data_IF_319616249370
#
_entry.id   IF_319616249370
#
_cell.length_a   1.000
_cell.length_b   1.000
_cell.length_c   1.000
_cell.angle_alpha   90.00
_cell.angle_beta   90.00
_cell.angle_gamma   90.00
#
_symmetry.space_group_name_H-M   'P 1'
#
loop_
_entity.id
_entity.type
_entity.pdbx_description
1 polymer ?
#
# COMPACT_ATOMS: atom_id res chain seq x y z
N UNK A 1 -16.90 -13.40 9.08
CA UNK A 1 -16.97 -12.53 8.23
C UNK A 1 -15.64 -11.36 7.93
N UNK A 2 -15.10 -11.30 7.08
CA UNK A 2 -14.24 -10.55 6.54
C UNK A 2 -14.12 -9.18 6.68
N UNK A 3 -13.13 -8.32 7.69
CA UNK A 3 -13.29 -6.84 7.56
C UNK A 3 -12.06 -5.71 7.65
N UNK A 4 -11.92 -4.68 7.41
CA UNK A 4 -10.54 -3.68 7.60
C UNK A 4 -11.38 -2.78 8.97
N UNK A 5 -10.12 -2.72 9.41
CA UNK A 5 -10.39 -1.58 10.28
C UNK A 5 -9.00 -0.74 10.45
N UNK A 6 -9.19 0.64 10.08
CA UNK A 6 -7.88 1.23 10.12
C UNK A 6 -8.58 3.09 10.38
N UNK A 7 -7.55 3.64 10.26
CA UNK A 7 -7.73 5.10 10.61
C UNK A 7 -6.57 6.29 10.20
N UNK A 8 -7.67 6.87 9.47
CA UNK A 8 -6.95 8.02 8.36
C UNK A 8 -7.11 9.36 9.02
N UNK A 9 -5.85 10.23 8.06
CA UNK A 9 -6.15 11.81 8.34
C UNK A 9 -6.16 12.45 6.91
N UNK A 10 -6.77 13.33 6.89
CA UNK A 10 -6.57 14.73 5.73
C UNK A 10 -5.27 15.10 5.44
N UNK A 11 -4.63 15.27 4.66
CA UNK A 11 -3.05 15.91 4.48
C UNK A 11 -3.55 17.55 4.61
N UNK A 12 -2.65 17.83 5.69
CA UNK A 12 -2.86 19.81 5.70
C UNK A 12 -2.29 20.65 4.39
N UNK A 13 -2.90 20.74 3.47
CA UNK A 13 -2.82 21.38 1.99
C UNK A 13 -1.70 22.69 2.64
N UNK A 14 -2.31 23.34 3.58
CA UNK A 14 -1.33 24.55 3.77
C UNK A 14 -0.58 25.07 4.98
N UNK A 15 -0.31 24.43 6.23
CA UNK A 15 0.41 24.04 7.38
C UNK A 15 1.47 23.21 7.20
N UNK A 16 2.58 23.36 7.78
CA UNK A 16 3.90 22.25 7.90
C UNK A 16 2.96 21.55 9.31
N UNK A 17 2.04 21.72 10.35
CA UNK A 17 1.44 20.77 11.12
C UNK A 17 0.59 19.67 10.39
N UNK A 18 0.79 18.98 10.62
CA UNK A 18 0.45 17.65 10.77
C UNK A 18 -0.98 17.79 11.10
N UNK A 19 -2.26 17.24 10.51
CA UNK A 19 -4.17 16.86 11.02
C UNK A 19 -3.30 15.83 12.52
N UNK A 20 -3.66 16.41 13.40
CA UNK A 20 -3.93 15.32 14.14
C UNK A 20 -5.48 14.80 14.84
N UNK A 21 -6.17 15.21 13.55
CA UNK A 21 -8.04 14.62 13.73
C UNK A 21 -7.95 12.99 13.05
N UNK A 22 -8.02 11.73 13.63
CA UNK A 22 -7.84 10.73 12.74
C UNK A 22 -8.82 10.36 12.84
N UNK A 23 -10.40 10.10 11.57
CA UNK A 23 -11.16 9.40 11.29
C UNK A 23 -11.01 7.89 11.38
N UNK A 24 -11.42 7.31 12.29
CA UNK A 24 -11.58 5.78 12.50
C UNK A 24 -12.65 5.15 11.87
N UNK A 25 -12.61 3.79 10.95
CA UNK A 25 -13.51 3.82 9.87
C UNK A 25 -13.44 1.76 9.74
N UNK A 26 -14.61 1.43 9.96
CA UNK A 26 -14.26 -0.29 9.79
C UNK A 26 -15.12 -0.40 8.32
N UNK A 27 -14.68 -1.30 7.46
CA UNK A 27 -15.21 -1.50 6.60
C UNK A 27 -15.75 -3.09 6.33
N UNK A 28 -16.49 -3.79 6.02
CA UNK A 28 -16.52 -5.47 5.15
C UNK A 28 -16.30 -5.43 3.85
N UNK A 29 -15.09 -6.47 3.97
CA UNK A 29 -14.60 -6.98 2.86
C UNK A 29 -16.06 -7.01 1.69
N UNK A 30 -15.86 -6.31 0.21
CA UNK A 30 -16.85 -6.44 -0.57
C UNK A 30 -16.97 -7.98 -1.34
N UNK A 31 -18.21 -8.43 -1.90
CA UNK A 31 -17.71 -9.21 -2.65
C UNK A 31 -17.94 -9.02 -4.22
N UNK A 32 -17.11 -9.00 -4.79
CA UNK A 32 -16.29 -9.40 -6.23
C UNK A 32 -15.97 -7.73 -6.47
N UNK A 33 -15.32 -6.96 -4.72
CA UNK A 33 -14.85 -6.51 -5.73
C UNK A 33 -14.48 -5.75 -4.26
N UNK A 34 -13.18 -4.60 -3.88
CA UNK A 34 -12.41 -4.24 -2.99
C UNK A 34 -13.08 -3.14 -2.09
N UNK A 35 -13.22 -3.30 -1.24
CA UNK A 35 -14.28 -2.35 0.25
C UNK A 35 -12.60 -1.26 0.26
N UNK A 36 -12.78 -0.10 0.15
CA UNK A 36 -11.79 1.12 0.76
C UNK A 36 -11.97 1.48 2.03
N UNK A 37 -10.81 2.10 2.58
CA UNK A 37 -10.77 2.72 3.78
C UNK A 37 -10.82 4.11 3.10
N UNK A 38 -10.33 5.08 2.49
CA UNK A 38 -10.72 6.30 1.77
C UNK A 38 -10.82 5.89 0.29
N UNK A 39 -11.79 6.85 0.23
CA UNK A 39 -12.44 6.68 -1.49
C UNK A 39 -10.82 6.95 -2.21
N UNK A 40 -10.91 6.21 -3.42
CA UNK A 40 -9.64 6.36 -4.36
C UNK A 40 -9.59 8.10 -4.29
N UNK A 41 -10.08 8.61 -4.81
CA UNK A 41 -10.32 10.00 -5.63
C UNK A 41 -9.64 10.89 -4.38
N UNK A 42 -9.64 10.43 -3.24
CA UNK A 42 -9.00 11.24 -1.58
C UNK A 42 -7.83 10.88 -1.41
N UNK A 43 -7.06 9.43 -2.04
CA UNK A 43 -6.13 8.43 -1.65
C UNK A 43 -4.46 9.57 -1.55
N UNK A 44 -4.55 10.54 -2.45
CA UNK A 44 -3.01 11.18 -1.83
C UNK A 44 -3.86 12.18 -1.15
N UNK A 45 -4.80 12.47 -0.99
CA UNK A 45 -5.45 14.10 -0.18
C UNK A 45 -5.27 13.29 1.00
N UNK A 46 -5.17 11.70 1.63
CA UNK A 46 -4.89 10.90 2.78
C UNK A 46 -4.03 10.29 3.33
N UNK A 47 -3.90 10.05 4.68
CA UNK A 47 -2.52 9.06 5.11
C UNK A 47 -3.19 8.32 6.15
N UNK A 48 -2.45 6.83 6.36
CA UNK A 48 -3.50 6.16 7.14
C UNK A 48 -2.37 6.26 8.11
N UNK A 49 -2.51 5.85 9.49
CA UNK A 49 -1.96 5.91 10.41
C UNK A 49 -2.03 4.10 11.35
N UNK A 50 -3.09 3.25 11.17
CA UNK A 50 -3.35 2.26 11.63
C UNK A 50 -4.18 1.11 10.28
N UNK A 51 -3.62 0.17 9.93
CA UNK A 51 -4.64 -1.11 9.27
C UNK A 51 -4.76 -2.28 9.39
N UNK A 52 -5.82 -2.50 9.97
CA UNK A 52 -5.55 -4.05 9.73
C UNK A 52 -6.78 -4.63 9.23
N UNK A 53 -6.79 -6.16 9.16
CA UNK A 53 -7.66 -6.79 8.26
C UNK A 53 -7.98 -8.23 9.01
N UNK A 54 -9.35 -7.86 9.75
CA UNK A 54 -9.34 -9.73 10.19
C UNK A 54 -10.59 -10.19 9.63
N UNK A 55 -9.82 -11.06 8.92
CA UNK A 55 -10.27 -12.67 8.21
C UNK A 55 -11.02 -13.67 8.65
N UNK A 56 -12.06 -13.54 9.49
CA UNK A 56 -13.39 -14.24 9.66
C UNK A 56 -13.90 -15.68 8.65
N UNK A 57 -13.56 -15.42 7.62
CA UNK A 57 -13.56 -16.60 6.88
C UNK A 57 -13.29 -18.07 7.45
N UNK A 58 -13.81 -19.04 7.32
CA UNK A 58 -13.93 -20.33 7.28
C UNK A 58 -13.09 -20.57 6.04
N UNK A 59 -13.00 -19.86 5.14
CA UNK A 59 -11.84 -20.40 3.70
C UNK A 59 -10.70 -19.50 3.56
N UNK A 60 -9.42 -19.95 3.35
CA UNK A 60 -8.45 -19.82 2.92
C UNK A 60 -9.14 -18.58 1.31
N UNK A 61 -8.38 -17.31 1.09
CA UNK A 61 -9.07 -16.69 -0.31
C UNK A 61 -8.98 -15.25 -0.31
N UNK A 62 -8.80 -14.86 1.00
CA UNK A 62 -8.95 -12.98 0.70
C UNK A 62 -7.92 -12.49 0.48
N UNK A 63 -8.40 -11.51 -0.54
CA UNK A 63 -7.55 -10.55 -1.03
C UNK A 63 -7.44 -8.97 -0.19
N UNK A 64 -6.52 -8.26 0.05
CA UNK A 64 -6.59 -7.32 0.29
C UNK A 64 -5.42 -6.45 -0.17
N UNK A 65 -5.14 -5.02 0.01
CA UNK A 65 -4.47 -4.56 -0.50
C UNK A 65 -4.00 -3.19 0.38
N UNK A 66 -2.58 -2.69 0.04
CA UNK A 66 -2.39 -1.19 0.80
C UNK A 66 -2.11 -0.50 -0.24
N UNK A 67 -2.23 0.84 -0.20
CA UNK A 67 -1.46 1.59 -1.67
C UNK A 67 -0.35 2.47 -0.54
N UNK A 68 0.43 2.64 -1.27
CA UNK A 68 1.63 3.94 -1.01
C UNK A 68 1.49 5.02 -1.71
N UNK A 69 1.02 6.14 -1.57
CA UNK A 69 0.76 7.58 -2.35
C UNK A 69 2.16 7.96 -2.39
N UNK A 70 2.85 8.66 -3.24
CA UNK A 70 4.12 9.36 -3.43
C UNK A 70 3.91 10.59 -3.94
N UNK A 71 4.30 11.80 -3.71
CA UNK A 71 4.05 13.10 -3.85
C UNK A 71 5.26 13.09 -4.54
N UNK A 72 5.49 14.09 -5.79
CA UNK A 72 6.84 14.29 -6.13
C UNK A 72 7.28 15.73 -5.90
N UNK A 73 8.83 16.07 -6.14
CA UNK A 73 9.16 17.22 -5.96
C UNK A 73 8.34 18.37 -6.27
N UNK A 74 7.69 19.37 -5.53
CA UNK A 74 7.30 20.50 -6.47
C UNK A 74 8.85 21.58 -7.00
N UNK A 75 9.71 20.86 -7.65
CA UNK A 75 10.61 21.59 -8.16
C UNK A 75 9.99 21.54 -9.99
N UNK A 76 10.35 22.78 -10.30
CA UNK A 76 9.77 22.10 -11.81
C UNK A 76 11.28 21.67 -12.75
N UNK A 77 11.20 20.63 -13.02
CA UNK A 77 12.47 19.91 -13.87
C UNK A 77 11.93 20.04 -15.44
N UNK A 78 10.81 19.87 -15.69
CA UNK A 78 10.67 19.58 -17.15
C UNK A 78 10.87 21.08 -17.88
N UNK A 79 9.88 22.35 -17.37
CA UNK A 79 10.26 23.84 -17.92
C UNK A 79 11.55 23.91 -17.73
N UNK A 80 12.15 23.80 -17.13
CA UNK A 80 13.75 24.17 -16.36
C UNK A 80 14.73 23.48 -17.18
N UNK A 81 14.37 22.42 -18.35
CA UNK A 81 15.21 21.55 -18.87
C UNK A 81 16.19 20.57 -17.68
N UNK A 82 15.66 20.59 -16.45
CA UNK A 82 16.82 20.02 -15.18
C UNK A 82 16.61 18.19 -15.92
N UNK A 83 17.44 17.59 -15.94
CA UNK A 83 17.99 16.49 -15.97
C UNK A 83 17.88 15.51 -14.88
N UNK A 84 17.24 15.10 -14.46
CA UNK A 84 16.56 14.40 -13.09
C UNK A 84 16.50 12.75 -13.26
N UNK A 85 17.05 11.41 -12.42
CA UNK A 85 16.69 10.22 -12.61
C UNK A 85 16.03 9.62 -11.42
N UNK A 86 14.74 9.09 -11.15
CA UNK A 86 14.52 8.43 -10.16
C UNK A 86 14.08 7.33 -10.19
N UNK A 87 14.49 6.46 -9.13
CA UNK A 87 14.65 5.28 -8.60
C UNK A 87 13.37 4.60 -8.04
N UNK A 88 12.89 3.72 -8.00
CA UNK A 88 11.74 3.07 -7.02
C UNK A 88 12.12 1.94 -6.69
N UNK A 89 12.10 1.79 -5.14
CA UNK A 89 12.36 0.38 -4.56
C UNK A 89 10.94 0.21 -3.87
N UNK A 90 10.57 -0.88 -3.71
CA UNK A 90 9.66 -1.92 -3.25
C UNK A 90 9.62 -3.27 -2.68
N UNK A 91 9.56 -3.22 -1.29
CA UNK A 91 10.20 -4.18 -0.42
C UNK A 91 8.64 -3.97 0.03
N UNK A 92 8.68 -5.69 0.52
CA UNK A 92 7.93 -6.39 1.83
C UNK A 92 8.97 -7.59 2.23
N UNK A 93 7.75 -7.37 3.51
CA UNK A 93 7.98 -8.95 4.78
C UNK A 93 7.05 -9.32 5.36
N UNK A 94 6.81 -10.36 6.01
CA UNK A 94 6.00 -10.56 6.74
C UNK A 94 6.25 -11.06 8.27
N UNK A 95 5.91 -11.20 9.07
CA UNK A 95 6.61 -11.82 10.76
C UNK A 95 4.97 -12.49 11.28
N UNK A 96 5.03 -13.64 11.09
CA UNK A 96 4.37 -14.61 11.46
C UNK A 96 3.82 -14.32 13.00
N UNK A 97 2.90 -14.88 13.85
CA UNK A 97 2.57 -14.75 15.01
C UNK A 97 1.00 -15.50 15.40
N UNK A 98 0.75 -16.09 16.30
CA UNK A 98 -0.32 -16.54 17.32
C UNK A 98 -0.44 -16.06 17.87
N UNK A 99 -2.18 -15.75 18.25
CA UNK A 99 -2.89 -15.09 19.08
C UNK A 99 -2.96 -16.20 19.96
N UNK A 100 -2.14 -15.77 21.60
CA UNK A 100 -2.43 -16.74 22.53
C UNK A 100 -3.67 -16.61 23.57
N UNK A 101 -4.03 -14.70 23.72
CA UNK A 101 -5.61 -14.10 24.21
C UNK A 101 -6.83 -15.57 24.11
N UNK A 102 -7.77 -15.02 24.71
CA UNK A 102 -9.34 -15.53 24.96
C UNK A 102 -9.97 -15.20 23.83
N UNK A 103 -9.57 -13.88 23.05
CA UNK A 103 -10.56 -14.21 21.76
C UNK A 103 -9.21 -14.34 20.75
N UNK A 104 -9.75 -14.77 19.57
CA UNK A 104 -9.03 -14.70 18.29
C UNK A 104 -9.47 -13.41 17.60
N UNK A 105 -8.15 -12.84 17.12
CA UNK A 105 -8.51 -11.80 16.25
C UNK A 105 -8.46 -10.36 16.86
N UNK A 106 -8.88 -10.39 18.16
CA UNK A 106 -8.54 -8.98 18.80
C UNK A 106 -6.95 -8.53 19.28
N UNK A 107 -6.23 -8.05 18.04
CA UNK A 107 -5.44 -7.27 18.53
C UNK A 107 -5.74 -6.16 19.29
N UNK A 108 -6.04 -6.09 20.15
CA UNK A 108 -6.68 -4.63 20.54
C UNK A 108 -5.21 -3.63 21.20
N UNK A 109 -4.89 -2.90 20.70
CA UNK A 109 -4.58 -1.38 21.32
C UNK A 109 -4.61 -0.88 22.78
N UNK A 110 -6.01 -1.33 22.71
CA UNK A 110 -6.79 -0.48 23.81
C UNK A 110 -6.99 -1.14 25.32
N UNK A 111 -6.35 -1.39 25.45
CA UNK A 111 -6.00 -1.54 27.07
C UNK A 111 -5.60 0.02 27.75
N UNK A 112 -6.32 0.48 28.66
CA UNK A 112 -5.47 1.92 29.04
C UNK A 112 -4.67 1.43 30.36
N UNK A 113 -3.18 1.81 29.53
CA UNK A 113 -2.14 2.09 30.35
C UNK A 113 -1.04 0.33 29.96
N UNK A 114 -1.23 -0.02 29.09
CA UNK A 114 0.06 -0.75 28.30
C UNK A 114 0.55 0.35 27.41
N UNK A 115 1.85 0.82 27.55
CA UNK A 115 3.13 0.85 26.22
C UNK A 115 2.26 -0.20 24.93
N UNK A 116 2.38 0.51 23.71
CA UNK A 116 1.86 -0.08 22.49
C UNK A 116 3.15 -1.36 22.54
N UNK A 117 2.76 -2.45 23.06
CA UNK A 117 3.32 -3.80 23.07
C UNK A 117 2.50 -5.12 21.75
N UNK A 118 3.32 -5.80 21.66
CA UNK A 118 2.69 -7.28 21.33
C UNK A 118 2.71 -8.36 22.26
N UNK A 119 1.77 -7.77 23.47
CA UNK A 119 1.62 -8.32 24.24
C UNK A 119 0.03 -9.40 24.23
N UNK A 120 0.17 -10.61 24.08
CA UNK A 120 -0.70 -11.55 24.06
C UNK A 120 -0.16 -12.31 21.93
N UNK A 121 1.08 -11.73 21.66
CA UNK A 121 1.11 -12.69 20.76
C UNK A 121 2.88 -13.47 20.34
N UNK A 122 2.48 -14.79 20.24
CA UNK A 122 3.86 -15.77 19.86
C UNK A 122 4.28 -15.10 18.68
N UNK A 123 5.27 -14.84 18.54
CA UNK A 123 6.09 -14.44 17.06
C UNK A 123 6.90 -15.17 16.37
N UNK A 124 7.11 -16.26 17.34
CA UNK A 124 7.39 -17.97 16.93
C UNK A 124 6.88 -18.93 17.06
N UNK A 125 5.65 -18.83 16.02
CA UNK A 125 4.48 -19.86 16.02
C UNK A 125 5.07 -21.25 15.17
N UNK A 126 5.12 -22.62 15.51
CA UNK A 126 5.32 -23.98 15.59
C UNK A 126 4.59 -23.70 13.92
N UNK A 127 3.78 -22.93 13.24
CA UNK A 127 3.41 -22.87 12.17
C UNK A 127 3.24 -21.84 11.51
N UNK A 128 3.84 -21.46 10.81
CA UNK A 128 3.25 -20.02 9.89
C UNK A 128 2.13 -19.91 9.25
N UNK A 129 1.49 -18.33 9.55
CA UNK A 129 0.43 -17.97 9.24
C UNK A 129 0.32 -18.15 7.04
N UNK A 130 1.36 -17.19 6.92
CA UNK A 130 2.02 -17.54 5.62
C UNK A 130 1.93 -18.52 4.93
N UNK A 131 2.55 -19.56 5.54
CA UNK A 131 3.09 -21.02 4.87
C UNK A 131 1.08 -21.93 4.53
N UNK A 132 0.18 -21.76 6.00
CA UNK A 132 -0.73 -22.14 5.79
C UNK A 132 -1.69 -21.90 5.17
N UNK A 133 -1.70 -19.98 5.01
CA UNK A 133 -2.40 -19.49 3.88
C UNK A 133 -1.71 -19.32 2.14
N UNK A 134 -0.57 -20.08 2.27
CA UNK A 134 -0.08 -20.06 0.67
C UNK A 134 0.04 -18.64 0.82
N UNK A 135 0.37 -17.31 1.39
CA UNK A 135 0.26 -15.98 0.93
C UNK A 135 0.75 -15.60 -0.22
N UNK A 136 1.00 -14.86 -1.11
CA UNK A 136 1.23 -14.43 -1.91
C UNK A 136 1.17 -12.81 -2.62
N UNK A 137 2.27 -12.00 -2.53
CA UNK A 137 2.18 -10.73 -3.20
C UNK A 137 2.38 -10.14 -4.11
N UNK A 138 1.99 -9.18 -4.70
CA UNK A 138 2.39 -8.52 -5.68
C UNK A 138 2.19 -7.27 -5.94
N UNK A 139 3.07 -6.41 -6.80
CA UNK A 139 3.51 -4.92 -6.47
C UNK A 139 2.54 -4.37 -7.62
N UNK A 140 2.00 -3.39 -7.72
CA UNK A 140 1.60 -2.67 -9.12
C UNK A 140 2.13 -1.27 -9.06
N UNK A 141 3.04 -0.57 -9.81
CA UNK A 141 3.46 0.77 -9.92
C UNK A 141 2.78 2.01 -10.85
N UNK A 142 2.38 2.83 -10.79
CA UNK A 142 2.09 3.67 -11.89
C UNK A 142 2.38 5.41 -11.53
N UNK A 143 2.74 5.71 -12.00
CA UNK A 143 3.76 7.57 -11.86
C UNK A 143 3.09 8.20 -13.11
N UNK A 144 2.39 9.31 -12.95
CA UNK A 144 2.27 10.32 -13.62
C UNK A 144 3.88 11.08 -13.35
N UNK A 145 4.17 11.70 -14.58
CA UNK A 145 5.75 12.30 -14.77
C UNK A 145 5.46 14.16 -15.60
N UNK A 146 5.85 14.89 -15.18
CA UNK A 146 6.59 16.18 -15.60
C UNK A 146 6.48 15.91 -16.86
N UNK A 147 6.13 16.81 -17.88
CA UNK A 147 6.42 17.07 -19.03
C UNK A 147 5.66 16.08 -20.19
N UNK A 148 4.67 15.21 -19.53
CA UNK A 148 4.17 14.07 -20.38
C UNK A 148 2.51 14.51 -19.89
N UNK A 149 1.20 13.94 -20.77
CA UNK A 149 -0.07 14.11 -20.38
C UNK A 149 -0.38 15.93 -20.31
N UNK A 150 -1.79 15.66 -19.67
CA UNK A 150 -2.44 16.89 -19.45
C UNK A 150 -1.79 18.21 -18.78
N UNK A 151 -1.35 17.41 -17.33
CA UNK A 151 -0.57 18.35 -16.37
C UNK A 151 0.97 17.97 -16.36
N UNK A 152 1.57 19.05 -17.32
CA UNK A 152 2.94 18.63 -17.28
C UNK A 152 3.82 19.27 -16.80
N UNK A 153 3.74 20.35 -15.52
CA UNK A 153 3.92 21.35 -14.78
C UNK A 153 3.84 20.81 -13.37
N UNK A 154 5.34 20.67 -12.51
CA UNK A 154 5.09 20.46 -11.27
C UNK A 154 3.94 21.34 -10.65
N UNK A 155 3.91 22.79 -11.07
CA UNK A 155 2.47 23.40 -10.56
C UNK A 155 1.17 23.53 -11.45
N UNK A 156 -0.01 23.78 -10.43
CA UNK A 156 -1.13 23.53 -10.95
C UNK A 156 -1.31 24.60 -12.01
N UNK A 157 -2.49 24.86 -12.22
CA UNK A 157 -3.05 25.92 -13.65
C UNK A 157 -3.24 27.02 -13.54
N UNK A 158 -3.24 27.90 -12.14
CA UNK A 158 -2.96 28.85 -11.04
C UNK A 158 -1.68 29.61 -11.18
N UNK A 159 -0.39 28.47 -11.53
CA UNK A 159 0.89 28.32 -11.34
C UNK A 159 1.18 28.81 -10.00
N UNK A 160 0.40 27.80 -9.06
CA UNK A 160 0.80 27.63 -7.52
C UNK A 160 1.31 26.00 -7.69
N UNK A 161 2.41 25.94 -6.51
CA UNK A 161 2.78 24.66 -6.22
C UNK A 161 1.94 23.88 -4.90
N UNK A 162 0.62 23.76 -5.68
CA UNK A 162 -0.53 22.82 -4.68
C UNK A 162 -0.31 21.35 -5.17
N UNK A 163 -0.41 20.75 -3.99
CA UNK A 163 -0.11 19.64 -4.59
C UNK A 163 -1.48 18.61 -5.01
N UNK A 164 -2.81 19.03 -5.15
CA UNK A 164 -4.08 18.50 -5.16
C UNK A 164 -4.77 18.38 -6.05
N UNK A 165 -4.79 20.17 -6.50
CA UNK A 165 -5.64 20.82 -7.52
C UNK A 165 -5.20 19.81 -9.16
N UNK A 166 -4.03 19.21 -9.21
CA UNK A 166 -3.53 18.69 -10.73
C UNK A 166 -3.59 16.88 -10.07
N UNK A 167 -3.41 16.69 -9.14
CA UNK A 167 -3.35 15.60 -8.52
C UNK A 167 -3.76 14.24 -10.01
N UNK A 168 -3.14 13.36 -10.03
CA UNK A 168 -3.19 12.34 -11.29
C UNK A 168 -4.20 11.45 -10.57
N UNK A 169 -5.06 11.28 -11.56
CA UNK A 169 -6.39 10.05 -11.74
C UNK A 169 -5.81 9.28 -12.57
N UNK A 170 -5.45 7.69 -11.85
CA UNK A 170 -5.58 6.62 -12.44
C UNK A 170 -6.62 5.62 -12.49
N UNK A 171 -6.95 5.76 -13.71
CA UNK A 171 -8.67 5.16 -13.81
C UNK A 171 -8.75 3.65 -13.76
N UNK A 172 -7.95 2.78 -13.36
CA UNK A 172 -8.29 1.36 -12.94
C UNK A 172 -7.38 1.48 -11.84
N UNK A 173 -8.05 0.60 -11.24
CA UNK A 173 -8.17 0.51 -9.67
C UNK A 173 -7.63 -0.47 -9.09
N UNK A 174 -7.77 -1.61 -10.05
CA UNK A 174 -7.38 -3.46 -9.53
C UNK A 174 -6.72 -4.01 -10.35
N UNK A 175 -6.12 -3.01 -11.47
CA UNK A 175 -4.89 -3.59 -12.39
C UNK A 175 -4.07 -2.52 -12.36
N UNK A 176 -2.25 -2.74 -12.42
CA UNK A 176 -1.81 -1.28 -13.42
C UNK A 176 -2.35 -1.08 -14.91
N UNK A 177 -3.13 -0.30 -14.71
CA UNK A 177 -3.49 0.40 -16.08
C UNK A 177 -2.21 0.55 -16.66
N UNK A 178 -2.10 -0.17 -18.03
CA UNK A 178 -2.06 0.62 -18.72
C UNK A 178 -2.76 1.69 -20.09
N UNK A 179 -2.86 2.63 -18.43
CA UNK A 179 -3.24 3.93 -19.53
C UNK A 179 -2.73 4.62 -20.69
N UNK A 180 -3.42 3.96 -21.52
CA UNK A 180 -2.50 4.50 -22.73
C UNK A 180 -2.10 5.62 -22.89
N UNK A 181 -1.27 5.66 -23.26
CA UNK A 181 -0.45 6.86 -22.91
C UNK A 181 0.46 7.25 -21.54
N UNK A 182 1.77 7.84 -21.81
CA UNK A 182 1.85 8.68 -20.79
C UNK A 182 2.46 8.61 -19.56
N UNK A 183 2.45 7.02 -18.70
CA UNK A 183 2.87 7.02 -17.57
C UNK A 183 3.74 6.14 -17.55
N UNK A 184 4.41 6.10 -16.27
CA UNK A 184 5.57 5.07 -16.13
C UNK A 184 4.87 3.88 -15.09
N UNK A 185 4.56 2.53 -15.66
CA UNK A 185 4.16 1.60 -15.20
C UNK A 185 5.18 0.18 -15.01
N UNK A 186 4.65 -0.54 -13.56
CA UNK A 186 5.70 -1.32 -13.24
C UNK A 186 4.66 -2.45 -12.38
N UNK A 187 4.95 -3.48 -12.72
CA UNK A 187 4.60 -4.77 -12.51
C UNK A 187 5.29 -5.91 -11.84
N UNK A 188 5.68 -6.64 -10.65
CA UNK A 188 6.04 -7.99 -10.61
C UNK A 188 5.27 -8.81 -10.49
N UNK A 189 5.60 -10.51 -10.87
CA UNK A 189 4.88 -11.45 -10.88
C UNK A 189 5.12 -11.82 -9.09
N UNK A 190 3.42 -12.54 -9.12
CA UNK A 190 3.19 -13.29 -7.72
C UNK A 190 4.41 -13.80 -7.35
N UNK A 191 4.34 -13.48 -5.91
CA UNK A 191 5.90 -14.09 -4.88
C UNK A 191 5.15 -14.71 -3.48
N UNK A 192 5.48 -15.99 -3.40
CA UNK A 192 4.96 -16.12 -1.91
C UNK A 192 5.71 -15.19 -0.86
N UNK A 193 5.11 -14.98 0.04
CA UNK A 193 5.94 -14.23 1.10
C UNK A 193 5.80 -15.23 2.42
N UNK A 194 7.44 -15.53 2.84
CA UNK A 194 7.99 -16.33 3.44
C UNK A 194 8.95 -16.28 4.23
N UNK A 195 9.03 -14.84 3.65
CA UNK A 195 10.17 -13.80 4.52
C UNK A 195 10.48 -12.34 3.80
N UNK A 196 11.46 -11.58 4.04
CA UNK A 196 12.00 -10.58 3.12
C UNK A 196 11.49 -10.77 1.69
N UNK A 197 11.43 -9.83 1.02
CA UNK A 197 11.14 -9.95 -0.64
C UNK A 197 11.46 -8.63 -1.40
N UNK A 198 12.19 -8.18 -2.25
CA UNK A 198 12.52 -7.47 -2.68
C UNK A 198 11.50 -7.45 -4.36
N UNK A 199 10.41 -6.80 -4.16
CA UNK A 199 9.70 -7.02 -5.23
C UNK A 199 9.60 -5.88 -6.50
N UNK A 200 10.76 -5.33 -6.04
CA UNK A 200 10.36 -3.94 -7.78
C UNK A 200 11.62 -3.46 -7.03
N UNK A 201 12.50 -3.04 -7.96
CA UNK A 201 13.77 -1.98 -7.72
C UNK A 201 14.44 -1.68 -9.37
N UNK A 202 13.78 -0.54 -9.91
CA UNK A 202 14.29 -0.24 -11.14
C UNK A 202 14.38 1.46 -11.19
N UNK A 203 14.82 2.03 -12.25
CA UNK A 203 14.25 3.44 -12.57
C UNK A 203 13.03 3.79 -12.72
N UNK A 204 12.52 4.75 -12.87
CA UNK A 204 11.26 4.94 -12.90
C UNK A 204 11.58 5.77 -14.36
N UNK A 205 12.43 6.51 -14.46
CA UNK A 205 13.13 7.36 -15.17
C UNK A 205 14.59 7.17 -15.21
N UNK A 206 15.27 7.33 -16.52
CA UNK A 206 16.22 8.11 -16.63
C UNK A 206 17.13 8.66 -17.92
N UNK A 207 17.44 10.00 -16.86
CA UNK A 207 17.35 11.02 -17.91
C UNK A 207 16.30 11.64 -18.87
N UNK A 208 14.99 11.59 -18.54
CA UNK A 208 13.63 11.96 -18.59
C UNK A 208 13.07 12.74 -17.81
N UNK A 209 11.75 12.71 -17.70
CA UNK A 209 10.67 12.65 -17.05
C UNK A 209 10.83 12.62 -15.75
N UNK A 210 10.33 13.95 -14.42
CA UNK A 210 10.42 13.98 -13.38
C UNK A 210 9.10 13.05 -12.89
N UNK A 211 8.78 12.11 -11.58
CA UNK A 211 7.76 12.16 -11.41
C UNK A 211 7.23 12.82 -10.54
N UNK A 212 5.82 13.02 -11.08
CA UNK A 212 4.92 14.00 -9.94
C UNK A 212 3.96 13.53 -8.60
N UNK A 213 3.60 12.52 -9.20
CA UNK A 213 2.64 11.47 -8.43
C UNK A 213 2.78 10.23 -8.49
N UNK A 214 2.86 8.98 -7.83
CA UNK A 214 3.36 7.67 -8.02
C UNK A 214 2.47 7.04 -7.35
N UNK A 215 1.86 5.98 -7.29
CA UNK A 215 1.32 5.09 -6.39
C UNK A 215 1.25 3.85 -6.71
N UNK A 216 2.23 3.38 -5.60
CA UNK A 216 2.87 1.86 -5.04
C UNK A 216 1.77 0.72 -4.51
N UNK A 217 1.08 -0.16 -5.14
CA UNK A 217 -0.44 -0.90 -4.30
C UNK A 217 0.45 -2.03 -4.12
N UNK A 218 0.78 -2.76 -3.01
CA UNK A 218 1.04 -4.02 -2.86
C UNK A 218 -0.27 -5.14 -2.32
N UNK A 219 -0.90 -5.69 -3.18
CA UNK A 219 -1.95 -6.75 -3.09
C UNK A 219 -1.14 -8.44 -2.73
N UNK A 220 -2.33 -8.51 -1.40
CA UNK A 220 -1.70 -9.55 -0.65
C UNK A 220 -2.75 -10.76 -1.26
N UNK A 221 -2.78 -11.69 -1.53
CA UNK A 221 -3.34 -12.48 -1.58
C UNK A 221 -3.35 -14.08 -0.48
N UNK A 222 -4.50 -14.99 0.11
CA UNK A 222 -4.22 -16.10 0.53
C UNK A 222 -4.26 -17.37 -0.87
N UNK A 223 -3.37 -17.75 -0.68
CA UNK A 223 -3.53 -18.98 -2.54
C UNK A 223 -3.89 -20.35 -1.37
N UNK A 224 -4.76 -20.69 -2.58
CA UNK A 224 -5.40 -22.05 -1.97
C UNK A 224 -4.01 -23.38 -2.15
N UNK A 225 -2.74 -23.05 -1.62
CA UNK A 225 -1.58 -23.73 -1.77
C UNK A 225 -1.72 -25.47 -1.18
N UNK A 226 -2.95 -25.67 -0.23
CA UNK A 226 -3.11 -27.04 0.54
C UNK A 226 -4.16 -27.52 -0.54
N UNK A 227 -4.33 -27.88 -2.09
CA UNK A 227 -5.42 -28.25 -2.53
C UNK A 227 -4.75 -29.69 -2.52
N UNK A 228 -5.92 -30.24 -1.49
CA UNK A 228 -6.68 -32.30 -1.14
C UNK A 228 -7.35 -32.07 -0.49
N UNK A 229 -7.98 -30.96 0.19
CA UNK A 229 -8.99 -31.16 1.06
C UNK A 229 -9.18 -29.81 1.19
N UNK A 230 -11.02 -29.26 1.17
CA UNK A 230 -11.11 -28.44 1.42
C UNK A 230 -10.99 -27.13 2.39
N UNK A 231 -10.46 -25.79 2.06
CA UNK A 231 -9.68 -24.76 2.57
C UNK A 231 -9.96 -24.11 3.85
N UNK A 232 -10.45 -25.19 4.78
CA UNK A 232 -10.53 -25.11 6.02
C UNK A 232 -9.41 -23.87 6.91
N UNK A 233 -10.09 -22.93 7.42
CA UNK A 233 -8.91 -22.45 8.08
C UNK A 233 -9.47 -22.64 9.59
N UNK A 234 -8.39 -23.84 9.98
CA UNK A 234 -8.44 -24.61 10.95
C UNK A 234 -7.88 -23.90 12.36
N UNK A 235 -7.63 -22.85 12.04
CA UNK A 235 -7.12 -22.05 13.18
C UNK A 235 -7.21 -20.42 13.38
N UNK A 236 -8.02 -19.90 13.56
CA UNK A 236 -8.72 -18.45 14.38
C UNK A 236 -7.44 -17.37 14.75
N UNK A 237 -6.65 -18.06 15.34
CA UNK A 237 -5.36 -17.62 16.06
C UNK A 237 -3.79 -17.03 15.39
N UNK A 238 -3.55 -17.57 13.98
CA UNK A 238 -2.81 -17.20 13.63
C UNK A 238 -2.85 -16.35 12.04
N UNK A 239 -1.57 -15.48 12.60
CA UNK A 239 -1.76 -13.90 11.26
C UNK A 239 -0.45 -13.92 10.94
N UNK A 240 -0.27 -12.54 10.97
CA UNK A 240 0.75 -12.51 10.26
C UNK A 240 1.27 -10.70 10.19
N UNK A 241 1.63 -9.98 10.68
CA UNK A 241 2.20 -8.22 10.30
C UNK A 241 2.87 -8.42 9.19
N UNK A 242 2.71 -7.32 8.31
CA UNK A 242 2.90 -6.94 7.21
C UNK A 242 3.71 -5.83 7.17
N UNK A 243 4.81 -5.75 6.86
CA UNK A 243 5.56 -4.44 6.62
C UNK A 243 5.98 -4.02 5.10
N UNK A 244 5.61 -3.42 4.72
CA UNK A 244 5.82 -2.66 3.12
C UNK A 244 6.60 -1.79 3.07
N UNK A 245 7.99 -1.31 2.47
CA UNK A 245 8.39 -0.48 2.33
C UNK A 245 8.83 -0.36 0.74
N UNK A 246 8.68 1.46 0.61
CA UNK A 246 8.55 2.19 -0.82
C UNK A 246 9.92 3.27 -0.56
N UNK A 247 10.36 3.09 -1.37
CA UNK A 247 11.34 4.38 -1.56
C UNK A 247 11.21 4.62 -3.04
N UNK A 248 10.69 5.91 -3.22
CA UNK A 248 11.07 6.77 -4.35
C UNK A 248 12.11 8.01 -4.79
N UNK A 249 13.72 7.97 -5.42
CA UNK A 249 14.13 9.50 -4.90
C UNK A 249 14.98 9.64 -5.57
N UNK A 250 15.44 10.22 -6.12
CA UNK A 250 16.42 11.11 -7.11
C UNK A 250 17.36 10.33 -7.01
N UNK A 251 18.27 9.81 -7.66
CA UNK A 251 19.33 9.43 -8.17
C UNK A 251 20.16 10.26 -8.89
N UNK A 252 21.85 9.79 -8.40
CA UNK A 252 22.67 10.81 -9.48
C UNK A 252 23.03 9.98 -10.53
N UNK A 253 22.99 10.85 -11.47
CA UNK A 253 23.45 10.99 -13.39
C UNK A 253 24.76 9.65 -12.94
N UNK A 254 24.57 8.47 -13.84
CA UNK A 254 26.17 7.89 -14.01
C UNK A 254 26.57 8.42 -15.06
#
# INVERSE_FOLDING_TARGET
>A
MDYMKGQYSSWNTGDAKWNTNWTATTRQAGQGSFATLVNHEDAFSNRIKELSFNLGSELYGAEYFVDICYRGPQIEYWEDNVVANFSLLAQVSATDFVATGVNPGDNNPDGPGFNHGRDGLNMTPNIKYTTLSGLTVESYTVCDLQGMNTFKYARNNANQYNMLDNEAKFSDWNAPQNGGGDFFTGTNQPTTLNGAKDLYNTWINQNTKTPRFCRVRYVFKETNHAAAIKNLRKWQRHGAEMCTYTKIEEGAAN
#
